data_IF_706966852468
#
_entry.id   IF_706966852468
#
_cell.length_a   1.000
_cell.length_b   1.000
_cell.length_c   1.000
_cell.angle_alpha   90.00
_cell.angle_beta   90.00
_cell.angle_gamma   90.00
#
_symmetry.space_group_name_H-M   'P 1'
#
loop_
_entity.id
_entity.type
_entity.pdbx_description
1 polymer ?
#
# COMPACT_ATOMS: atom_id res chain seq x y z
N UNK A 1 2.50 -18.02 22.77
CA UNK A 1 2.91 -16.86 23.40
C UNK A 1 3.55 -15.78 22.28
N UNK A 2 3.38 -15.05 22.13
CA UNK A 2 3.74 -13.66 21.44
C UNK A 2 5.05 -13.30 21.22
N UNK A 3 5.38 -12.93 22.58
CA UNK A 3 6.78 -12.25 22.87
C UNK A 3 8.18 -13.31 22.12
N UNK A 4 7.65 -14.36 22.76
CA UNK A 4 8.95 -15.42 22.42
C UNK A 4 8.98 -15.36 21.09
N UNK A 5 8.04 -15.62 19.95
CA UNK A 5 7.66 -15.33 18.99
C UNK A 5 8.34 -14.37 18.24
N UNK A 6 8.60 -13.18 18.96
CA UNK A 6 8.97 -12.43 18.37
C UNK A 6 8.22 -10.52 17.97
N UNK A 7 6.94 -11.11 18.21
CA UNK A 7 5.44 -10.61 17.48
C UNK A 7 4.75 -9.26 18.50
N UNK A 8 5.24 -9.28 19.33
CA UNK A 8 5.18 -8.41 20.32
C UNK A 8 5.53 -7.03 20.37
N UNK A 9 6.57 -6.78 19.45
CA UNK A 9 7.08 -5.40 19.36
C UNK A 9 6.31 -4.45 18.37
N UNK A 10 6.16 -2.92 19.25
CA UNK A 10 5.65 -1.81 18.96
C UNK A 10 6.45 -0.90 19.25
N UNK A 11 6.65 -0.22 18.51
CA UNK A 11 7.51 0.94 18.10
C UNK A 11 6.50 2.18 18.67
N UNK A 12 6.87 3.15 19.49
CA UNK A 12 6.33 4.39 19.74
C UNK A 12 6.56 5.39 18.64
N UNK A 13 4.98 6.47 18.45
CA UNK A 13 5.15 7.60 17.55
C UNK A 13 6.53 8.06 17.35
N UNK A 14 7.20 8.37 16.29
CA UNK A 14 8.40 9.01 16.32
C UNK A 14 8.50 9.46 14.77
N UNK A 15 9.44 9.40 14.50
CA UNK A 15 9.94 9.84 12.66
C UNK A 15 9.28 8.91 11.97
N UNK A 16 9.49 7.55 12.04
CA UNK A 16 9.07 6.37 11.20
C UNK A 16 7.92 5.86 11.46
N UNK A 17 7.41 6.30 12.62
CA UNK A 17 5.91 6.03 13.21
C UNK A 17 4.79 6.92 13.18
N UNK A 18 4.24 7.04 12.33
CA UNK A 18 2.61 8.34 12.61
C UNK A 18 2.08 7.96 13.45
N UNK A 19 1.49 9.18 14.24
CA UNK A 19 0.20 9.27 15.08
C UNK A 19 -0.71 7.95 14.72
N UNK A 20 -1.92 7.71 15.54
CA UNK A 20 -2.86 6.67 15.71
C UNK A 20 -4.08 7.16 15.45
N UNK A 21 -4.43 8.00 15.12
CA UNK A 21 -5.61 9.28 14.90
C UNK A 21 -6.50 8.09 13.97
N UNK A 22 -6.41 7.48 13.16
CA UNK A 22 -6.99 6.45 12.22
C UNK A 22 -6.89 5.07 12.31
N UNK A 23 -6.56 4.87 13.41
CA UNK A 23 -5.54 3.52 13.97
C UNK A 23 -7.49 2.38 13.31
N UNK A 24 -8.65 2.58 13.95
CA UNK A 24 -9.74 1.98 13.66
C UNK A 24 -9.98 1.83 12.09
N UNK A 25 -9.33 2.52 11.22
CA UNK A 25 -9.36 1.93 9.91
C UNK A 25 -9.14 0.47 9.61
N UNK A 26 -8.42 0.12 9.88
CA UNK A 26 -7.11 -0.54 10.26
C UNK A 26 -6.96 -1.25 11.41
N UNK A 27 -7.81 -2.27 11.67
CA UNK A 27 -7.37 -1.93 13.16
C UNK A 27 -6.51 -3.28 13.70
N UNK A 28 -6.59 -4.36 12.56
CA UNK A 28 -5.60 -5.68 12.39
C UNK A 28 -4.07 -5.94 12.05
N UNK A 29 -4.00 -4.10 11.64
CA UNK A 29 -2.77 -4.03 11.01
C UNK A 29 -2.33 -2.84 12.25
N UNK A 30 -2.21 -2.82 13.45
CA UNK A 30 -1.29 -2.40 14.93
C UNK A 30 -0.13 -0.87 14.29
N UNK A 31 -0.47 0.37 14.26
CA UNK A 31 0.79 1.16 13.78
C UNK A 31 1.96 0.77 14.79
N UNK A 32 2.94 0.66 14.50
CA UNK A 32 4.37 0.36 15.25
C UNK A 32 4.34 -1.34 15.06
N UNK A 33 3.57 -2.11 14.95
CA UNK A 33 3.27 -3.28 14.72
C UNK A 33 3.97 -4.09 13.57
N UNK A 34 4.86 -4.98 13.39
CA UNK A 34 5.08 -5.83 12.13
C UNK A 34 3.59 -6.10 11.27
N UNK A 35 3.32 -6.02 10.22
CA UNK A 35 2.30 -5.98 9.18
C UNK A 35 2.15 -8.17 9.13
N UNK A 36 1.32 -8.02 9.22
CA UNK A 36 0.61 -9.47 9.61
C UNK A 36 0.13 -9.63 8.64
N UNK A 37 0.80 -10.37 7.70
CA UNK A 37 0.28 -11.09 6.48
C UNK A 37 -0.77 -11.65 6.87
N UNK A 38 -1.58 -11.83 5.22
CA UNK A 38 -3.03 -12.67 5.12
C UNK A 38 -3.03 -13.06 3.73
N UNK A 39 -3.68 -14.62 3.12
CA UNK A 39 -3.71 -14.43 2.19
C UNK A 39 -5.06 -13.90 1.09
N UNK A 40 -4.25 -13.30 0.11
CA UNK A 40 -4.80 -12.38 -1.12
C UNK A 40 -5.49 -13.10 -2.62
N UNK A 41 -5.90 -12.90 -3.46
CA UNK A 41 -5.56 -13.61 -4.97
C UNK A 41 -5.01 -12.43 -5.39
N UNK A 42 -4.25 -12.29 -6.24
CA UNK A 42 -3.45 -11.92 -7.36
C UNK A 42 -4.31 -11.86 -8.39
N UNK A 43 -4.73 -10.56 -8.54
CA UNK A 43 -5.36 -11.06 -10.00
C UNK A 43 -4.84 -10.92 -11.05
N UNK A 44 -3.78 -10.73 -11.92
CA UNK A 44 -2.43 -10.95 -13.06
C UNK A 44 -2.83 -12.84 -13.15
N UNK A 45 -3.07 -13.44 -12.36
CA UNK A 45 -2.91 -15.11 -12.59
C UNK A 45 -3.43 -15.77 -11.27
N UNK A 46 -4.95 -15.26 -10.75
CA UNK A 46 -5.29 -15.61 -10.36
C UNK A 46 -5.23 -16.64 -8.87
N UNK A 47 -3.64 -16.41 -8.43
CA UNK A 47 -3.14 -16.90 -7.64
C UNK A 47 -3.33 -16.46 -6.21
N UNK A 48 -3.87 -16.91 -5.11
CA UNK A 48 -3.82 -17.18 -3.64
C UNK A 48 -2.36 -17.12 -3.32
N UNK A 49 -2.25 -16.00 -2.55
CA UNK A 49 -0.82 -16.05 -1.99
C UNK A 49 -0.77 -15.10 -0.66
N UNK A 50 0.19 -15.00 0.03
CA UNK A 50 0.42 -14.22 1.44
C UNK A 50 0.64 -12.45 1.13
N UNK A 51 -0.32 -11.30 1.11
CA UNK A 51 0.06 -10.42 0.70
C UNK A 51 1.58 -10.09 1.36
N UNK A 52 1.90 -9.97 2.55
CA UNK A 52 3.08 -10.00 3.20
C UNK A 52 4.14 -10.46 2.80
N UNK A 53 4.26 -11.52 2.55
CA UNK A 53 5.65 -12.14 1.27
C UNK A 53 5.96 -11.86 0.22
N UNK A 54 4.99 -10.78 0.05
CA UNK A 54 5.69 -9.90 -1.42
C UNK A 54 6.51 -8.29 -1.17
N UNK A 55 6.34 -8.18 0.43
CA UNK A 55 7.31 -7.89 0.74
C UNK A 55 8.80 -7.82 1.33
N UNK A 56 9.64 -8.04 -0.05
CA UNK A 56 11.62 -8.53 -0.19
C UNK A 56 11.96 -7.43 0.73
N UNK A 57 12.88 -8.15 1.04
CA UNK A 57 14.13 -6.54 1.85
C UNK A 57 15.12 -6.16 1.17
N UNK A 58 14.30 -5.07 0.16
CA UNK A 58 14.71 -4.50 -0.82
C UNK A 58 14.99 -2.68 -0.61
N UNK A 59 14.62 -2.38 0.85
CA UNK A 59 14.59 -1.39 1.12
C UNK A 59 13.64 -0.53 0.22
N UNK A 60 12.45 -0.90 -0.13
CA UNK A 60 11.43 -0.20 -0.62
C UNK A 60 10.20 0.16 0.95
N UNK A 61 9.53 1.17 0.56
CA UNK A 61 8.50 1.48 1.14
C UNK A 61 7.24 0.63 0.97
N UNK A 62 6.33 0.52 1.39
CA UNK A 62 4.98 -0.63 0.93
C UNK A 62 4.07 0.17 1.27
N UNK A 63 3.40 0.47 0.23
CA UNK A 63 2.02 1.32 0.06
C UNK A 63 0.97 0.42 -0.02
N UNK A 64 0.14 -0.01 1.15
CA UNK A 64 -1.41 -1.26 0.88
C UNK A 64 -2.03 -0.16 0.46
N UNK A 65 -3.06 0.16 -0.97
CA UNK A 65 -4.31 0.89 -0.93
C UNK A 65 -5.50 -0.68 -0.26
N UNK A 66 -6.12 -0.32 0.25
CA UNK A 66 -7.46 -1.05 0.20
C UNK A 66 -8.67 -0.42 -0.05
N UNK A 67 -8.99 -1.09 -1.28
CA UNK A 67 -9.87 -0.37 -1.94
C UNK A 67 -11.65 0.44 -1.53
N UNK A 68 -12.28 1.33 -1.53
CA UNK A 68 -13.19 1.57 -0.86
C UNK A 68 -14.43 0.15 -1.96
N UNK A 69 -15.80 0.97 -1.82
CA UNK A 69 -16.59 -0.20 -2.25
C UNK A 69 -16.71 -0.49 -3.70
N UNK A 70 -16.57 0.70 -4.77
CA UNK A 70 -17.13 0.61 -5.75
C UNK A 70 -15.74 0.07 -6.58
N UNK A 71 -16.05 -1.07 -7.50
CA UNK A 71 -15.13 -2.19 -8.29
C UNK A 71 -14.18 -0.76 -9.12
N UNK A 72 -13.15 -1.84 -10.03
CA UNK A 72 -11.54 -1.55 -10.59
C UNK A 72 -12.59 -0.87 -11.79
N UNK A 73 -12.45 0.48 -12.20
CA UNK A 73 -13.05 1.55 -13.02
C UNK A 73 -14.12 2.24 -12.78
N UNK A 74 -14.84 1.93 -11.56
CA UNK A 74 -15.82 2.97 -11.27
C UNK A 74 -15.18 4.30 -10.17
N UNK A 75 -16.47 5.10 -10.36
CA UNK A 75 -15.75 6.59 -9.60
C UNK A 75 -15.49 5.87 -8.17
N UNK A 76 -14.39 6.28 -7.65
CA UNK A 76 -14.22 5.92 -6.13
C UNK A 76 -13.30 6.85 -5.27
N UNK A 77 -13.41 6.48 -3.59
CA UNK A 77 -12.02 7.41 -3.17
C UNK A 77 -10.61 6.84 -3.86
N UNK A 78 -10.53 5.43 -3.96
CA UNK A 78 -9.35 5.09 -4.33
C UNK A 78 -8.80 5.65 -5.29
N UNK A 79 -9.79 6.11 -6.50
CA UNK A 79 -9.58 6.34 -7.85
C UNK A 79 -9.21 7.58 -7.86
N UNK A 80 -9.93 8.62 -6.93
CA UNK A 80 -8.98 9.84 -6.87
C UNK A 80 -7.56 9.69 -5.75
N UNK A 81 -7.76 8.98 -5.14
CA UNK A 81 -6.36 9.00 -4.10
C UNK A 81 -5.37 8.69 -5.11
N UNK A 82 -5.57 7.56 -6.16
CA UNK A 82 -4.39 6.96 -6.96
C UNK A 82 -4.23 8.15 -8.25
N UNK A 83 -4.97 8.71 -8.55
CA UNK A 83 -4.84 10.27 -9.45
C UNK A 83 -4.24 11.04 -8.67
N UNK A 84 -4.07 11.02 -7.51
CA UNK A 84 -3.64 12.14 -6.18
C UNK A 84 -2.08 11.55 -6.01
N UNK A 85 -2.03 10.10 -5.72
CA UNK A 85 -0.48 9.46 -5.76
C UNK A 85 -0.11 9.54 -6.95
N UNK A 86 -0.60 9.92 -8.04
CA UNK A 86 0.58 9.77 -9.57
C UNK A 86 1.08 10.94 -9.69
N UNK A 87 0.38 12.59 -9.01
CA UNK A 87 0.67 13.68 -8.96
C UNK A 87 2.12 13.96 -8.63
N UNK A 88 2.44 15.40 -9.05
CA UNK A 88 4.10 16.05 -8.44
C UNK A 88 3.53 16.23 -6.93
N UNK A 89 2.68 16.49 -6.43
CA UNK A 89 2.34 16.26 -5.51
C UNK A 89 1.93 15.51 -4.13
N UNK A 90 2.53 14.29 -4.77
CA UNK A 90 2.59 13.24 -3.99
C UNK A 90 4.07 12.54 -3.20
N UNK A 91 4.28 12.32 -2.32
CA UNK A 91 5.31 11.17 -1.68
C UNK A 91 5.91 11.03 -3.18
N UNK A 92 5.08 9.75 -3.88
CA UNK A 92 5.62 9.10 -5.42
C UNK A 92 6.41 10.04 -5.88
N UNK A 93 6.33 10.80 -6.36
CA UNK A 93 6.89 11.46 -7.19
C UNK A 93 7.92 12.51 -6.96
N UNK A 94 7.77 13.05 -5.65
CA UNK A 94 8.28 14.26 -4.75
C UNK A 94 10.09 13.41 -4.29
N UNK A 95 9.71 12.14 -4.17
CA UNK A 95 10.57 11.64 -3.35
C UNK A 95 11.78 10.17 -4.05
N UNK A 96 10.85 9.51 -5.10
CA UNK A 96 11.35 8.72 -6.17
C UNK A 96 12.75 9.84 -7.00
N UNK A 97 13.65 9.18 -7.14
CA UNK A 97 14.90 9.91 -7.65
C UNK A 97 14.30 9.71 -9.34
N UNK A 98 15.04 10.53 -10.27
CA UNK A 98 14.52 11.23 -11.53
C UNK A 98 15.39 9.94 -12.04
N UNK A 99 14.80 9.51 -12.91
CA UNK A 99 14.60 8.57 -14.19
C UNK A 99 15.03 7.06 -13.74
N UNK A 100 14.91 6.86 -11.90
CA UNK A 100 14.73 5.63 -11.44
C UNK A 100 13.01 5.20 -11.82
N UNK A 101 12.96 3.90 -11.50
CA UNK A 101 11.51 2.77 -11.83
C UNK A 101 10.72 3.59 -10.96
N UNK A 102 9.59 3.89 -11.39
CA UNK A 102 8.33 4.90 -10.49
C UNK A 102 7.93 4.17 -9.12
N UNK A 103 8.17 3.19 -8.66
CA UNK A 103 8.61 1.86 -7.92
C UNK A 103 9.45 1.30 -7.00
N UNK A 104 10.67 2.60 -7.45
CA UNK A 104 12.30 2.43 -6.83
C UNK A 104 12.22 2.59 -5.32
N UNK A 105 11.35 3.57 -4.62
CA UNK A 105 10.99 3.77 -3.31
C UNK A 105 9.64 3.25 -2.51
N UNK A 106 8.54 3.43 -3.13
CA UNK A 106 7.54 3.44 -2.90
C UNK A 106 6.97 1.92 -3.53
N UNK A 107 7.15 0.88 -3.21
CA UNK A 107 6.29 -0.38 -4.14
C UNK A 107 4.64 -0.09 -3.29
N UNK A 108 3.64 0.00 -4.04
CA UNK A 108 2.34 0.36 -4.08
C UNK A 108 1.92 -1.35 -4.71
N UNK A 109 0.77 -1.17 -3.90
CA UNK A 109 -0.51 -2.14 -4.04
C UNK A 109 -1.74 -1.89 -3.80
N UNK A 110 -2.69 -2.58 -4.59
CA UNK A 110 -4.33 -2.43 -4.54
C UNK A 110 -4.36 -3.72 -3.52
N UNK A 111 -5.86 -3.40 -2.83
CA UNK A 111 -6.46 -4.85 -2.15
C UNK A 111 -8.03 -4.33 -2.72
N UNK A 112 -8.70 -4.65 -3.45
CA UNK A 112 -10.25 -5.12 -3.60
C UNK A 112 -10.71 -5.64 -3.46
N UNK A 113 -11.83 -5.51 -2.60
CA UNK A 113 -13.16 -5.74 -1.90
C UNK A 113 -13.47 -7.17 -2.77
N UNK A 114 -13.62 -7.04 -4.15
CA UNK A 114 -14.37 -7.61 -4.93
C UNK A 114 -13.39 -9.41 -5.07
N UNK A 115 -14.59 -10.35 -4.98
CA UNK A 115 -13.24 -11.74 -5.64
C UNK A 115 -12.58 -11.06 -6.62
N UNK A 116 -11.28 -11.77 -7.45
CA UNK A 116 -10.44 -11.60 -8.35
C UNK A 116 -10.96 -11.58 -9.75
N UNK A 117 -12.14 -12.54 -9.98
CA UNK A 117 -12.81 -12.81 -11.34
C UNK A 117 -13.70 -11.32 -11.40
N UNK A 118 -14.02 -10.75 -10.77
CA UNK A 118 -14.81 -9.34 -10.53
C UNK A 118 -14.28 -8.13 -10.56
N UNK A 119 -12.55 -8.24 -10.64
CA UNK A 119 -11.83 -7.02 -10.63
C UNK A 119 -10.83 -7.35 -12.25
N UNK A 120 -11.25 -6.27 -12.81
CA UNK A 120 -10.83 -6.09 -14.46
C UNK A 120 -9.52 -5.26 -13.83
N UNK A 121 -8.18 -6.40 -13.96
CA UNK A 121 -7.18 -5.67 -13.89
C UNK A 121 -6.34 -4.18 -14.67
N UNK A 122 -7.38 -4.35 -15.88
CA UNK A 122 -6.07 -2.91 -17.08
C UNK A 122 -7.53 -1.67 -16.79
N UNK A 123 -8.06 -1.86 -15.71
CA UNK A 123 -8.85 -0.69 -15.04
C UNK A 123 -8.59 -0.15 -13.53
N UNK A 124 -8.04 -0.96 -12.90
CA UNK A 124 -7.30 -0.44 -11.69
C UNK A 124 -6.08 0.73 -12.48
N UNK A 125 -5.98 1.39 -11.29
CA UNK A 125 -5.09 2.81 -11.87
C UNK A 125 -3.76 2.61 -12.13
N UNK A 126 -2.83 3.09 -12.93
CA UNK A 126 -1.63 2.95 -13.39
C UNK A 126 -0.83 2.75 -12.38
N UNK A 127 -0.72 3.58 -11.08
CA UNK A 127 0.12 3.71 -10.39
C UNK A 127 0.35 2.40 -9.85
N UNK A 128 -0.72 1.57 -9.66
CA UNK A 128 -0.71 -0.13 -9.11
C UNK A 128 -0.04 -0.81 -9.89
N UNK A 129 0.37 -0.32 -11.45
CA UNK A 129 0.54 -1.31 -12.99
C UNK A 129 1.97 -0.26 -13.41
N UNK A 130 2.75 -0.22 -12.71
CA UNK A 130 3.76 1.09 -13.10
C UNK A 130 4.98 -0.15 -14.08
N UNK A 131 4.90 0.50 -15.26
CA UNK A 131 6.42 0.46 -15.93
C UNK A 131 7.82 0.55 -15.60
N UNK A 132 8.15 -0.78 -15.39
CA UNK A 132 9.49 -0.53 -14.77
C UNK A 132 10.16 -1.47 -15.46
N UNK A 133 11.85 -1.46 -15.31
CA UNK A 133 12.81 -1.98 -15.65
C UNK A 133 13.06 -1.56 -17.46
N UNK A 134 14.49 -2.16 -17.65
CA UNK A 134 15.11 -1.30 -18.93
C UNK A 134 14.39 -1.26 -20.25
N UNK A 135 13.17 -2.31 -20.16
CA UNK A 135 12.08 -2.27 -21.55
C UNK A 135 10.88 -1.65 -21.04
N UNK A 136 10.66 -0.84 -19.97
CA UNK A 136 9.27 -0.32 -19.14
C UNK A 136 8.53 -1.83 -19.83
N UNK A 137 8.45 -2.71 -18.91
CA UNK A 137 7.29 -3.91 -18.94
C UNK A 137 6.11 -3.53 -17.56
N UNK A 138 4.84 -3.07 -18.44
CA UNK A 138 3.64 -3.08 -17.48
C UNK A 138 3.86 -4.02 -16.12
N UNK A 139 4.31 -3.47 -14.82
CA UNK A 139 4.20 -4.42 -14.21
C UNK A 139 2.26 -5.03 -12.92
N UNK A 140 2.12 -6.05 -13.61
CA UNK A 140 0.51 -6.41 -13.48
C UNK A 140 0.56 -6.88 -11.99
N UNK A 141 1.49 -7.50 -10.95
CA UNK A 141 1.63 -7.84 -9.84
C UNK A 141 1.48 -7.48 -8.88
N UNK A 142 0.75 -6.18 -8.99
CA UNK A 142 0.53 -5.45 -7.62
C UNK A 142 -1.07 -4.79 -7.55
N UNK A 143 -1.69 -6.07 -8.12
CA UNK A 143 -3.09 -5.54 -7.97
C UNK A 143 -3.84 -6.89 -7.48
N UNK A 144 -4.62 -7.13 -6.27
CA UNK A 144 -5.17 -7.93 -5.83
C UNK A 144 -6.74 -7.83 -5.31
N UNK A 145 -7.30 -8.83 -4.84
CA UNK A 145 -8.52 -9.03 -4.79
C UNK A 145 -8.76 -9.77 -3.39
N UNK A 146 -10.19 -9.62 -2.74
CA UNK A 146 -10.18 -10.60 -1.75
C UNK A 146 -10.18 -11.98 -1.70
N UNK A 147 -9.54 -12.96 -1.04
CA UNK A 147 -9.89 -14.18 -1.18
C UNK A 147 -11.29 -14.90 -0.92
N UNK A 148 -12.16 -15.49 -1.46
CA UNK A 148 -13.35 -16.08 -0.84
C UNK A 148 -13.11 -17.50 0.24
N UNK A 149 -11.86 -17.63 0.56
CA UNK A 149 -11.84 -18.33 1.81
C UNK A 149 -11.36 -17.54 2.93
N UNK A 150 -11.03 -16.17 2.73
CA UNK A 150 -10.42 -15.52 3.78
C UNK A 150 -10.50 -13.85 3.67
N UNK A 151 -11.77 -13.26 3.37
CA UNK A 151 -11.70 -11.50 3.14
C UNK A 151 -10.28 -11.22 4.25
N UNK A 152 -9.35 -10.63 3.70
CA UNK A 152 -8.51 -9.29 4.65
C UNK A 152 -8.96 -8.34 4.78
N UNK A 153 -10.17 -7.97 4.44
CA UNK A 153 -10.93 -7.16 5.15
C UNK A 153 -11.56 -7.50 6.37
N UNK A 154 -12.07 -8.36 6.48
CA UNK A 154 -13.07 -8.80 7.41
C UNK A 154 -11.52 -9.22 8.50
N UNK A 155 -10.63 -10.07 8.18
CA UNK A 155 -9.61 -10.66 8.88
C UNK A 155 -8.75 -9.57 9.41
N UNK A 156 -8.37 -8.65 8.67
CA UNK A 156 -7.87 -7.28 9.49
C UNK A 156 -8.42 -5.99 9.47
N UNK A 157 -10.03 -6.25 9.86
CA UNK A 157 -10.59 -5.36 10.71
C UNK A 157 -10.45 -3.39 9.69
N UNK A 158 -10.01 -3.88 8.28
CA UNK A 158 -10.24 -3.28 7.31
C UNK A 158 -10.78 -2.70 7.05
N UNK A 159 -11.45 -1.09 7.09
CA UNK A 159 -12.84 -0.38 7.08
C UNK A 159 -13.15 -0.57 5.29
N UNK A 160 -14.51 -1.21 5.39
CA UNK A 160 -14.88 -0.88 3.91
C UNK A 160 -14.92 0.36 3.22
N UNK A 161 -15.04 1.39 3.87
CA UNK A 161 -14.73 2.89 3.11
C UNK A 161 -13.15 3.09 2.68
N UNK A 162 -12.78 1.71 2.89
CA UNK A 162 -11.01 1.80 2.41
C UNK A 162 -10.05 2.62 2.93
N UNK A 163 -8.77 2.67 3.02
CA UNK A 163 -7.62 2.91 4.01
C UNK A 163 -6.13 2.60 2.85
N UNK A 164 -5.50 3.05 3.77
CA UNK A 164 -3.81 3.27 3.00
C UNK A 164 -3.27 2.76 4.23
N UNK A 165 -2.39 1.64 3.98
CA UNK A 165 -1.87 1.31 5.24
C UNK A 165 -0.02 1.08 4.39
N UNK A 166 0.88 1.98 5.54
CA UNK A 166 2.36 2.27 4.79
C UNK A 166 2.86 1.32 6.03
N UNK A 167 4.16 0.75 5.30
CA UNK A 167 4.99 0.01 5.86
C UNK A 167 6.41 0.32 5.53
N UNK A 168 6.87 0.03 6.39
CA UNK A 168 8.30 -0.16 6.78
C UNK A 168 9.41 -0.81 5.57
N UNK A 169 10.42 -0.65 5.60
CA UNK A 169 11.05 -1.62 4.98
C UNK A 169 11.54 -3.15 5.20
N UNK A 170 11.63 -2.88 6.45
CA UNK A 170 11.71 -3.96 8.04
C UNK A 170 10.14 -4.16 8.04
N UNK A 171 9.00 -3.95 7.34
CA UNK A 171 7.79 -4.85 7.43
C UNK A 171 7.19 -4.27 8.78
N UNK A 172 7.41 -3.08 9.49
CA UNK A 172 6.91 -2.76 10.38
C UNK A 172 5.30 -1.70 9.64
N UNK A 173 4.20 -1.86 10.50
CA UNK A 173 3.27 -0.73 10.29
C UNK A 173 3.79 0.70 10.51
N UNK A 174 3.86 1.97 9.84
CA UNK A 174 4.51 2.89 10.09
C UNK A 174 3.19 3.69 10.15
N UNK A 175 1.73 4.03 8.95
CA UNK A 175 1.10 5.12 9.71
C UNK A 175 -0.11 4.20 9.07
N UNK A 176 -1.39 4.37 9.30
CA UNK A 176 -2.66 4.56 8.45
C UNK A 176 -4.06 4.92 8.47
N UNK A 177 -4.08 6.01 7.13
CA UNK A 177 -4.93 6.64 6.87
C UNK A 177 -6.08 6.41 6.03
N UNK A 178 -7.30 7.32 5.98
CA UNK A 178 -8.12 7.00 5.00
C UNK A 178 -7.56 7.65 3.65
N UNK A 179 -8.63 6.72 2.49
CA UNK A 179 -8.12 7.65 1.35
C UNK A 179 -8.14 8.82 0.90
N UNK A 180 -8.75 9.99 1.76
CA UNK A 180 -9.11 11.21 1.66
C UNK A 180 -7.93 11.66 2.43
N UNK A 181 -7.12 11.24 3.23
CA UNK A 181 -6.20 12.70 3.78
C UNK A 181 -4.72 12.04 2.84
N UNK A 182 -4.56 13.07 2.11
CA UNK A 182 -3.60 13.02 1.38
C UNK A 182 -2.60 14.34 2.49
N UNK A 183 -2.83 14.75 2.68
CA UNK A 183 -1.83 15.80 3.51
C UNK A 183 -0.99 15.28 4.35
N UNK A 184 -1.59 14.44 5.04
CA UNK A 184 -1.04 13.34 6.33
C UNK A 184 0.06 12.47 6.10
N UNK A 185 -0.14 12.03 4.76
CA UNK A 185 0.68 11.11 4.35
C UNK A 185 1.99 11.53 3.23
N UNK A 186 1.92 13.19 2.58
CA UNK A 186 2.40 14.07 2.34
C UNK A 186 3.56 14.49 3.50
N UNK A 187 3.09 14.83 4.40
CA UNK A 187 3.94 15.48 5.59
C UNK A 187 4.67 14.24 6.06
N UNK A 188 4.09 13.09 6.11
CA UNK A 188 4.62 11.64 6.70
C UNK A 188 6.39 11.80 6.14
N UNK A 189 6.01 11.40 4.83
CA UNK A 189 7.35 11.26 4.08
C UNK A 189 8.68 12.03 4.09
N UNK A 190 7.73 13.68 4.02
CA UNK A 190 8.71 15.31 3.87
C UNK A 190 9.48 15.09 5.17
N UNK A 191 9.32 14.96 6.10
CA UNK A 191 10.03 14.66 7.28
C UNK A 191 11.56 13.44 7.33
N UNK A 192 11.45 12.28 6.30
CA UNK A 192 11.83 11.37 6.19
C UNK A 192 12.80 11.37 5.31
N UNK A 193 12.51 11.85 3.57
CA UNK A 193 13.20 12.62 2.58
C UNK A 193 12.91 13.68 2.14
N UNK A 194 14.27 14.14 1.72
CA UNK A 194 14.18 15.41 0.71
C UNK A 194 13.67 15.73 -0.48
N UNK A 195 13.31 16.51 -1.22
CA UNK A 195 12.67 16.34 -2.51
C UNK A 195 13.89 15.64 -3.40
N UNK A 196 13.21 14.61 -4.39
CA UNK A 196 14.86 14.29 -5.11
C UNK A 196 15.46 15.25 -6.11
N UNK A 197 16.71 14.84 -6.22
CA UNK A 197 17.41 15.93 -7.12
C UNK A 197 16.99 15.99 -8.35
N UNK A 198 16.84 16.84 -8.68
CA UNK A 198 16.72 17.07 -10.32
C UNK A 198 18.26 16.92 -11.33
N UNK A 199 18.32 15.54 -11.89
CA UNK A 199 19.55 15.61 -12.67
C UNK A 199 19.90 17.00 -13.69
N UNK A 200 20.87 18.03 -13.81
CA UNK A 200 21.18 18.66 -14.43
C UNK A 200 21.63 18.43 -15.77
#
# INVERSE_FOLDING_TARGET
AEFPAGFMTQYPEGLLVGGDAYQELAAGYPIGKRFKSVEVTRVSDSNPLHLGHLAEADGRWRVYAFADRPAAGEPSQLAEWAEWFASEDSPLRRHTPAGADPDALFETKVIYQQEYTGVNLTSAPDVFRPEVGPFSLTNNGNVFAANPDGDIFDIRDISRDGAVVVVRPDQYVAQVLPLTDREVLKDFFARIYSPARVSA
#
